data_IF_096775082097
#
_entry.id   IF_096775082097
#
_cell.length_a   1.000
_cell.length_b   1.000
_cell.length_c   1.000
_cell.angle_alpha   90.00
_cell.angle_beta   90.00
_cell.angle_gamma   90.00
#
_symmetry.space_group_name_H-M   'P 1'
#
loop_
_entity.id
_entity.type
_entity.pdbx_description
1 polymer ?
#
# COMPACT_ATOMS: atom_id res chain seq x y z
N UNK A 1 12.01 28.73 -1.90
CA UNK A 1 11.51 27.74 -0.87
C UNK A 1 10.00 28.41 -0.30
N UNK A 2 8.94 27.77 -0.91
CA UNK A 2 7.98 28.57 -0.71
C UNK A 2 7.27 28.59 0.73
N UNK A 3 8.04 27.37 1.45
CA UNK A 3 7.57 27.46 2.94
C UNK A 3 8.13 28.40 3.73
N UNK A 4 9.04 28.69 3.54
CA UNK A 4 9.92 29.92 4.49
C UNK A 4 9.75 31.24 4.11
N UNK A 5 9.03 31.11 3.36
CA UNK A 5 8.50 32.67 2.68
C UNK A 5 6.96 32.75 3.77
N UNK A 6 6.33 30.88 3.67
CA UNK A 6 4.91 31.29 4.48
C UNK A 6 5.46 31.10 6.27
N UNK A 7 6.88 30.64 6.74
CA UNK A 7 6.43 30.43 7.88
C UNK A 7 7.77 31.27 8.14
N UNK A 8 8.08 32.26 8.13
CA UNK A 8 9.73 33.04 8.67
C UNK A 8 10.45 32.88 9.69
N UNK A 9 9.59 32.55 10.80
CA UNK A 9 10.02 31.90 11.97
C UNK A 9 10.73 30.72 12.12
N UNK A 10 10.87 29.50 10.91
CA UNK A 10 11.18 28.47 11.04
C UNK A 10 12.56 28.32 10.83
N UNK A 11 13.31 27.97 11.74
CA UNK A 11 14.76 28.13 11.79
C UNK A 11 15.19 26.93 10.96
N UNK A 12 14.90 26.11 10.24
CA UNK A 12 15.31 25.17 9.24
C UNK A 12 13.68 24.18 9.14
N UNK A 13 14.42 22.99 8.39
CA UNK A 13 13.52 22.16 7.60
C UNK A 13 14.08 20.69 7.38
N UNK A 14 13.40 19.62 7.67
CA UNK A 14 13.39 18.57 6.90
C UNK A 14 12.99 18.65 5.69
N UNK A 15 14.12 18.47 4.40
CA UNK A 15 13.75 17.97 3.02
C UNK A 15 13.25 16.80 2.90
N UNK A 16 12.31 16.04 2.03
CA UNK A 16 12.10 14.56 1.87
C UNK A 16 12.22 14.08 0.54
N UNK A 17 12.55 13.36 -0.42
CA UNK A 17 12.29 12.91 -1.56
C UNK A 17 11.74 11.56 -1.60
N UNK A 18 10.43 11.66 -1.68
CA UNK A 18 9.99 9.75 -1.53
C UNK A 18 9.37 9.14 -2.70
N UNK A 19 9.52 7.95 -2.92
CA UNK A 19 8.85 7.44 -3.64
C UNK A 19 7.64 6.03 -3.16
N UNK A 20 6.45 6.45 -4.08
CA UNK A 20 5.08 5.54 -3.37
C UNK A 20 5.77 4.05 -3.91
N UNK A 21 4.85 3.10 -3.48
CA UNK A 21 4.26 2.04 -4.03
C UNK A 21 3.41 2.28 -4.63
N UNK A 22 3.47 2.24 -5.73
CA UNK A 22 1.84 2.23 -7.07
C UNK A 22 1.32 1.11 -7.58
N UNK A 23 1.94 0.41 -7.33
CA UNK A 23 1.49 -1.05 -7.22
C UNK A 23 0.54 -1.46 -6.47
N UNK A 24 0.45 -1.00 -4.79
CA UNK A 24 -0.63 -0.87 -4.31
C UNK A 24 -1.66 -0.53 -3.92
N UNK A 25 -2.50 -0.59 -3.34
CA UNK A 25 -3.68 0.52 -3.72
C UNK A 25 -3.49 1.52 -2.56
N UNK A 26 -3.07 1.24 -1.46
CA UNK A 26 -2.85 2.45 -0.38
C UNK A 26 -1.34 3.08 -0.71
N UNK A 27 -0.05 3.02 -1.48
CA UNK A 27 0.69 3.89 -1.83
C UNK A 27 0.12 4.58 -3.42
N UNK A 28 -0.91 3.76 -3.72
CA UNK A 28 -1.05 4.78 -5.31
C UNK A 28 -2.56 5.73 -4.86
N UNK A 29 -3.41 4.97 -3.57
CA UNK A 29 -4.11 6.20 -3.41
C UNK A 29 -3.93 7.33 -2.51
N UNK A 30 -2.81 7.02 -1.72
CA UNK A 30 -1.85 8.22 -1.06
C UNK A 30 -1.35 9.15 -1.76
N UNK A 31 -1.01 8.68 -3.05
CA UNK A 31 -0.21 9.54 -4.36
C UNK A 31 -1.30 9.97 -4.74
N UNK A 32 -2.16 9.97 -5.31
CA UNK A 32 -3.47 9.91 -6.05
C UNK A 32 -3.84 11.32 -5.13
N UNK A 33 -4.53 11.31 -4.07
CA UNK A 33 -4.76 12.57 -2.73
C UNK A 33 -3.70 13.72 -2.81
N UNK A 34 -2.61 12.91 -2.17
CA UNK A 34 -1.59 13.98 -2.39
C UNK A 34 -1.57 15.33 -3.87
N UNK A 35 -1.27 14.34 -5.31
CA UNK A 35 -1.60 14.78 -6.21
C UNK A 35 -2.54 15.67 -6.69
N UNK A 36 -4.06 15.56 -6.39
CA UNK A 36 -4.73 15.95 -6.14
C UNK A 36 -4.91 17.38 -5.26
N UNK A 37 -3.46 17.51 -4.11
CA UNK A 37 -4.13 18.72 -2.92
C UNK A 37 -4.96 18.12 -2.20
N UNK A 38 -5.56 16.85 -2.21
CA UNK A 38 -6.84 16.51 -0.90
C UNK A 38 -5.61 16.19 0.47
N UNK A 39 -4.81 16.02 0.44
CA UNK A 39 -4.11 15.76 1.38
C UNK A 39 -2.56 16.49 0.68
N UNK A 40 -2.01 17.48 1.96
CA UNK A 40 -0.54 18.43 1.44
C UNK A 40 -0.28 18.17 2.58
N UNK A 41 -0.31 17.49 4.05
CA UNK A 41 0.22 17.42 5.20
C UNK A 41 1.00 16.25 5.66
N UNK A 42 1.98 16.33 6.52
CA UNK A 42 2.90 15.15 7.13
C UNK A 42 2.89 15.05 7.90
N UNK A 43 2.98 14.04 8.94
CA UNK A 43 3.42 14.59 10.80
C UNK A 43 4.49 13.01 10.74
N UNK A 44 5.32 13.51 11.74
CA UNK A 44 6.23 12.72 12.01
C UNK A 44 6.03 11.63 13.20
N UNK A 45 6.10 10.26 13.18
CA UNK A 45 6.72 9.51 14.17
C UNK A 45 8.04 9.16 14.87
N UNK A 46 7.96 9.62 16.21
CA UNK A 46 9.04 9.65 16.58
C UNK A 46 8.92 9.42 18.17
N UNK A 47 9.92 8.76 19.19
CA UNK A 47 9.89 8.99 20.67
C UNK A 47 10.99 10.34 20.70
N UNK A 48 10.16 10.51 22.05
CA UNK A 48 11.03 11.50 22.49
C UNK A 48 12.19 11.17 23.87
N UNK A 49 13.31 11.29 23.04
CA UNK A 49 14.64 10.94 24.00
C UNK A 49 14.76 12.17 25.59
N UNK A 50 15.13 13.43 24.82
CA UNK A 50 14.89 14.68 25.97
C UNK A 50 14.25 15.31 25.47
N UNK A 51 13.60 15.86 26.79
CA UNK A 51 12.61 17.17 26.38
C UNK A 51 12.18 18.25 27.60
N UNK A 52 12.35 19.51 27.29
CA UNK A 52 12.14 20.41 28.65
C UNK A 52 10.69 21.14 28.72
N UNK A 53 10.39 20.77 30.18
CA UNK A 53 9.09 21.87 30.05
C UNK A 53 9.49 23.22 30.27
N UNK A 54 8.93 24.07 29.82
CA UNK A 54 8.64 25.75 30.01
C UNK A 54 7.37 26.01 30.18
N UNK A 55 7.23 27.03 31.48
CA UNK A 55 5.90 27.54 31.13
C UNK A 55 6.48 29.28 30.52
N UNK A 56 6.13 29.86 29.65
CA UNK A 56 5.75 30.83 28.87
C UNK A 56 5.25 31.85 30.01
N UNK A 57 5.62 33.28 29.68
CA UNK A 57 5.35 34.70 30.17
C UNK A 57 4.02 34.71 30.24
N UNK A 58 3.27 34.32 29.26
CA UNK A 58 1.80 34.41 28.96
C UNK A 58 0.89 33.10 30.00
N UNK A 59 1.62 32.18 30.23
CA UNK A 59 1.23 31.18 31.91
C UNK A 59 1.11 29.76 30.47
N UNK A 60 1.31 29.80 28.99
CA UNK A 60 1.33 28.63 28.58
C UNK A 60 2.72 28.09 28.47
N UNK A 61 2.25 26.63 28.89
CA UNK A 61 2.89 25.67 29.11
C UNK A 61 3.37 25.37 27.59
N UNK A 62 4.47 25.19 27.67
CA UNK A 62 5.28 24.25 26.10
C UNK A 62 6.51 23.23 26.38
N UNK A 63 6.64 22.22 25.69
CA UNK A 63 7.31 21.06 25.92
C UNK A 63 8.24 21.25 24.74
N UNK A 64 9.56 21.60 24.91
CA UNK A 64 10.92 21.81 24.16
C UNK A 64 11.50 20.37 23.84
N UNK A 65 10.99 19.72 22.72
CA UNK A 65 12.21 18.21 22.36
C UNK A 65 13.19 18.92 21.78
N UNK A 66 14.25 18.04 22.91
CA UNK A 66 15.75 18.48 22.87
C UNK A 66 16.38 17.50 21.43
N UNK A 67 15.74 16.42 22.02
CA UNK A 67 16.41 14.80 20.93
C UNK A 67 15.21 14.50 20.64
N UNK A 68 15.07 13.31 19.52
CA UNK A 68 14.32 12.71 19.10
C UNK A 68 14.86 11.38 18.41
N UNK A 69 14.33 10.31 18.38
CA UNK A 69 14.44 9.58 17.52
C UNK A 69 13.19 9.01 16.74
N UNK A 70 13.78 9.71 15.19
CA UNK A 70 12.67 9.49 14.68
C UNK A 70 12.78 8.10 14.19
N UNK A 71 11.43 7.63 13.37
CA UNK A 71 11.24 6.48 13.06
C UNK A 71 11.02 6.93 11.61
N UNK A 72 9.92 7.69 10.91
CA UNK A 72 8.67 7.84 10.27
C UNK A 72 8.59 8.96 9.66
N UNK A 73 7.93 9.63 8.66
CA UNK A 73 6.77 10.52 8.50
C UNK A 73 5.61 9.90 7.36
N UNK A 74 4.73 10.64 7.59
CA UNK A 74 3.46 9.52 7.02
C UNK A 74 2.48 10.85 6.42
N UNK A 75 2.04 10.78 5.32
CA UNK A 75 0.42 11.86 4.86
C UNK A 75 -0.19 11.95 5.86
N UNK A 76 -0.54 12.74 6.19
CA UNK A 76 -1.89 13.24 7.23
C UNK A 76 -2.87 13.74 6.79
N UNK A 77 -4.14 14.05 7.41
CA UNK A 77 -5.19 14.89 6.76
C UNK A 77 -4.96 16.31 7.37
N UNK A 78 -4.90 15.95 8.56
CA UNK A 78 -4.53 17.01 9.45
C UNK A 78 -3.53 16.87 10.50
N UNK A 79 -1.91 18.07 10.05
CA UNK A 79 -1.09 17.71 10.58
C UNK A 79 -0.68 18.61 12.07
N UNK A 80 -0.49 18.20 13.13
CA UNK A 80 0.19 19.15 14.47
C UNK A 80 1.23 19.99 14.27
N UNK A 81 2.03 20.21 12.80
CA UNK A 81 2.63 21.15 12.20
C UNK A 81 2.60 21.82 10.59
N UNK A 82 1.66 22.59 10.39
CA UNK A 82 1.17 22.89 9.03
C UNK A 82 2.01 23.35 7.99
N UNK A 83 3.23 23.51 8.70
CA UNK A 83 4.55 23.95 8.04
C UNK A 83 5.24 22.51 7.35
N UNK A 84 4.69 21.08 7.57
CA UNK A 84 5.27 20.26 7.38
C UNK A 84 4.47 19.54 5.61
N UNK A 85 4.81 19.78 4.95
CA UNK A 85 3.49 19.94 3.75
C UNK A 85 4.22 19.40 2.43
N UNK A 86 4.19 19.08 1.95
CA UNK A 86 4.22 18.49 0.17
C UNK A 86 4.39 20.23 -0.80
N UNK A 87 5.50 20.24 -1.53
CA UNK A 87 6.08 21.42 -2.20
C UNK A 87 6.04 21.09 -3.31
N UNK A 88 5.75 19.76 -3.55
CA UNK A 88 5.79 19.01 -4.98
C UNK A 88 5.62 17.80 -5.21
N UNK A 89 4.32 17.26 -5.78
CA UNK A 89 4.23 15.67 -6.49
C UNK A 89 4.78 15.58 -8.04
N UNK A 90 5.53 14.87 -8.23
CA UNK A 90 5.44 14.17 -9.82
C UNK A 90 4.26 14.34 -10.43
N UNK A 91 4.15 14.03 -11.86
CA UNK A 91 3.42 13.19 -12.26
C UNK A 91 3.20 11.57 -12.12
N UNK A 92 2.19 11.12 -12.27
CA UNK A 92 2.32 9.43 -12.23
C UNK A 92 2.79 9.53 -14.11
N UNK A 93 3.47 9.17 -14.44
CA UNK A 93 3.57 8.22 -14.99
C UNK A 93 3.35 6.78 -14.92
N UNK A 94 2.05 6.59 -15.04
CA UNK A 94 1.65 4.85 -14.95
C UNK A 94 2.11 4.82 -16.04
N UNK A 95 2.88 3.57 -16.31
CA UNK A 95 3.20 2.87 -17.17
C UNK A 95 1.97 2.37 -17.71
N UNK A 96 1.94 2.72 -18.96
CA UNK A 96 0.61 2.42 -20.02
C UNK A 96 1.29 1.29 -19.95
N UNK A 97 0.12 -0.07 -19.46
CA UNK A 97 0.35 -1.28 -19.92
C UNK A 97 -0.26 -1.38 -21.58
N UNK A 98 0.01 -0.70 -22.05
CA UNK A 98 0.11 -0.73 -23.67
C UNK A 98 1.19 0.47 -23.99
N UNK A 99 1.83 0.04 -25.63
CA UNK A 99 2.71 0.86 -26.33
C UNK A 99 2.73 0.37 -27.51
N UNK A 100 3.20 1.65 -28.29
CA UNK A 100 2.92 1.25 -30.07
C UNK A 100 4.31 1.18 -30.57
N UNK A 101 4.63 -0.19 -31.27
CA UNK A 101 5.69 -0.80 -31.79
C UNK A 101 5.01 -0.82 -33.70
N UNK A 102 6.03 -0.71 -33.77
CA UNK A 102 6.27 -0.52 -35.86
C UNK A 102 6.41 -1.98 -36.02
N UNK A 103 5.36 -2.29 -36.91
CA UNK A 103 5.49 -3.78 -37.25
C UNK A 103 5.52 -3.57 -39.14
N UNK A 104 6.53 -4.27 -39.81
CA UNK A 104 6.38 -3.70 -41.41
C UNK A 104 6.13 -2.23 -41.33
N UNK A 105 5.13 -1.81 -42.10
CA UNK A 105 4.56 -0.73 -42.81
C UNK A 105 3.67 -0.04 -41.73
N UNK A 106 3.36 -0.73 -40.57
CA UNK A 106 2.30 -0.47 -39.82
C UNK A 106 2.70 -0.11 -38.51
N UNK A 107 1.88 0.86 -37.96
CA UNK A 107 1.90 0.84 -36.03
C UNK A 107 0.73 -0.05 -35.40
N UNK A 108 1.40 -0.96 -34.84
CA UNK A 108 0.46 -1.61 -33.74
C UNK A 108 0.62 -1.35 -32.27
N UNK A 109 -0.60 -1.46 -31.37
CA UNK A 109 -0.79 -1.07 -30.31
C UNK A 109 -0.49 -2.88 -29.51
N UNK A 110 0.41 -2.82 -28.10
CA UNK A 110 0.38 -4.22 -27.70
C UNK A 110 0.46 -3.76 -25.96
N UNK A 111 -0.05 -5.16 -25.80
CA UNK A 111 0.46 -4.63 -23.99
C UNK A 111 1.94 -4.78 -23.93
N UNK A 112 2.39 -3.95 -23.18
CA UNK A 112 3.50 -4.43 -22.55
C UNK A 112 3.78 -4.99 -21.04
N UNK A 113 5.19 -5.56 -20.80
CA UNK A 113 5.53 -5.80 -19.72
C UNK A 113 6.10 -4.93 -18.57
N UNK A 114 6.84 -5.37 -17.72
CA UNK A 114 7.06 -4.83 -16.43
C UNK A 114 8.51 -4.18 -17.16
N UNK A 115 9.00 -4.92 -18.56
CA UNK A 115 10.35 -4.11 -18.80
C UNK A 115 10.18 -2.87 -19.95
N UNK A 116 8.88 -3.09 -20.55
CA UNK A 116 8.50 -2.42 -21.39
C UNK A 116 8.55 -3.29 -22.82
N UNK A 117 8.59 -4.25 -22.70
CA UNK A 117 8.27 -5.73 -24.25
C UNK A 117 7.08 -5.37 -24.63
N UNK A 118 7.04 -6.00 -25.43
CA UNK A 118 5.74 -6.42 -25.79
C UNK A 118 5.09 -7.89 -25.49
N UNK A 119 3.65 -8.07 -25.49
CA UNK A 119 3.11 -8.72 -25.01
C UNK A 119 1.99 -9.52 -25.64
N UNK A 120 1.65 -10.45 -25.89
CA UNK A 120 0.15 -10.70 -26.64
C UNK A 120 -0.33 -10.68 -28.02
N UNK A 121 -1.23 -10.72 -28.51
CA UNK A 121 -1.34 -9.80 -29.41
C UNK A 121 -1.79 -8.62 -29.51
N UNK A 122 -1.76 -8.15 -30.44
CA UNK A 122 -2.23 -6.50 -31.06
C UNK A 122 -3.35 -5.93 -30.82
N UNK A 123 -3.65 -4.85 -30.13
CA UNK A 123 -5.02 -4.33 -29.79
C UNK A 123 -5.24 -3.69 -30.95
N UNK A 124 -4.59 -3.66 -31.82
CA UNK A 124 -4.77 -2.86 -32.88
C UNK A 124 -3.76 -2.32 -34.38
N UNK A 125 -4.00 -2.61 -35.14
CA UNK A 125 -2.86 -1.72 -35.99
C UNK A 125 -3.34 -1.11 -36.62
N UNK A 126 -2.11 0.28 -37.38
CA UNK A 126 -2.36 1.78 -37.96
C UNK A 126 -1.46 1.87 -39.01
N UNK A 127 -1.99 2.37 -40.06
CA UNK A 127 -1.19 3.12 -41.30
C UNK A 127 0.03 4.15 -40.81
N UNK A 128 -0.24 4.86 -40.15
CA UNK A 128 0.42 6.13 -39.10
C UNK A 128 0.31 5.52 -37.82
N UNK A 129 1.86 6.28 -37.46
CA UNK A 129 2.05 6.45 -35.69
C UNK A 129 0.80 7.17 -34.71
N UNK A 130 0.50 8.39 -35.98
CA UNK A 130 -0.54 9.39 -34.77
C UNK A 130 -1.61 8.76 -34.65
N UNK A 131 -2.26 7.67 -35.97
CA UNK A 131 -3.44 7.06 -34.97
C UNK A 131 -3.37 5.77 -34.27
N UNK A 132 -2.35 5.27 -34.01
CA UNK A 132 -1.77 4.43 -33.15
C UNK A 132 -2.03 4.71 -31.69
N UNK A 133 -1.43 6.08 -32.05
CA UNK A 133 -1.05 7.10 -30.70
C UNK A 133 -2.73 7.49 -30.17
N UNK A 134 -3.49 7.88 -31.16
CA UNK A 134 -4.89 8.28 -30.70
C UNK A 134 -5.30 7.13 -30.23
N UNK A 135 -5.09 5.88 -30.27
CA UNK A 135 -5.59 4.55 -29.80
C UNK A 135 -5.36 4.14 -28.53
N UNK A 136 -3.83 4.13 -28.31
CA UNK A 136 -3.33 4.43 -26.86
C UNK A 136 -4.10 5.43 -26.24
N UNK A 137 -3.91 6.62 -26.47
CA UNK A 137 -4.45 7.69 -25.43
C UNK A 137 -5.94 6.88 -25.15
N UNK A 138 -6.97 6.42 -26.36
CA UNK A 138 -8.03 5.99 -25.66
C UNK A 138 -8.40 4.72 -24.65
N UNK A 139 -7.37 4.49 -25.40
CA UNK A 139 -7.10 2.78 -23.72
C UNK A 139 -6.42 3.15 -22.80
N UNK A 140 -5.43 4.45 -22.80
CA UNK A 140 -5.34 4.89 -21.62
C UNK A 140 -6.55 6.00 -21.05
N UNK A 141 -7.43 6.33 -21.15
CA UNK A 141 -8.37 6.93 -21.06
C UNK A 141 -9.42 5.95 -20.12
N UNK A 142 -9.39 4.97 -20.76
CA UNK A 142 -10.68 3.49 -20.27
C UNK A 142 -9.91 2.72 -19.61
N UNK A 143 -8.79 2.77 -19.05
CA UNK A 143 -7.58 2.30 -17.69
C UNK A 143 -7.45 3.02 -16.37
N UNK A 144 -7.87 4.33 -16.92
CA UNK A 144 -8.16 5.49 -15.45
C UNK A 144 -9.44 4.99 -14.95
N UNK A 145 -10.83 4.86 -15.84
CA UNK A 145 -11.82 4.82 -15.11
C UNK A 145 -12.10 3.43 -15.47
N UNK A 146 -11.32 2.40 -15.58
CA UNK A 146 -11.39 0.71 -14.94
C UNK A 146 -10.81 1.37 -13.79
N UNK A 147 -9.45 1.63 -13.25
CA UNK A 147 -9.00 1.63 -12.17
C UNK A 147 -9.58 2.38 -10.68
N UNK A 148 -10.31 3.45 -11.22
CA UNK A 148 -11.45 4.09 -10.63
C UNK A 148 -12.50 3.43 -10.10
N UNK A 149 -13.17 2.62 -11.18
CA UNK A 149 -14.57 1.48 -10.93
C UNK A 149 -13.94 0.55 -9.85
N UNK A 150 -12.67 -0.22 -10.02
CA UNK A 150 -11.83 -0.94 -8.94
C UNK A 150 -12.02 -0.14 -7.43
N UNK A 151 -11.65 0.78 -7.94
CA UNK A 151 -11.26 1.50 -6.10
C UNK A 151 -13.12 1.95 -5.48
N UNK A 152 -14.19 2.24 -6.85
CA UNK A 152 -15.47 2.66 -5.89
C UNK A 152 -15.92 1.35 -5.46
N UNK A 153 -15.47 -0.28 -6.21
CA UNK A 153 -15.88 -1.29 -6.10
C UNK A 153 -15.49 -1.87 -4.56
N UNK A 154 -13.76 -2.00 -4.75
CA UNK A 154 -13.21 -2.54 -3.34
C UNK A 154 -13.88 -1.21 -1.91
N UNK A 155 -14.08 0.09 -2.07
CA UNK A 155 -14.71 0.74 -1.02
C UNK A 155 -15.56 0.15 -0.45
N UNK A 156 -16.82 0.28 -1.30
CA UNK A 156 -17.92 -0.33 -1.44
C UNK A 156 -18.30 -1.93 -0.87
N UNK A 157 -17.06 -3.12 -1.14
CA UNK A 157 -17.01 -4.06 -0.53
C UNK A 157 -16.70 -4.40 0.93
N UNK A 158 -15.52 -3.36 1.08
CA UNK A 158 -15.29 -2.88 2.64
C UNK A 158 -16.41 -2.13 3.34
N UNK A 159 -17.16 -1.20 2.74
CA UNK A 159 -18.85 -0.58 3.84
C UNK A 159 -19.73 -1.85 3.94
N UNK A 160 -19.55 -2.77 2.56
CA UNK A 160 -20.81 -3.83 3.07
C UNK A 160 -20.58 -4.58 4.19
N UNK A 161 -19.12 -5.41 3.93
CA UNK A 161 -18.72 -6.38 4.78
C UNK A 161 -18.99 -5.16 6.55
N UNK A 162 -18.69 -4.52 6.25
CA UNK A 162 -18.62 -3.71 8.22
C UNK A 162 -20.13 -3.39 8.80
N UNK A 163 -20.89 -2.92 7.41
CA UNK A 163 -22.44 -2.79 7.68
C UNK A 163 -22.85 -4.39 8.23
N UNK A 164 -22.49 -5.66 7.06
CA UNK A 164 -23.03 -7.03 8.17
C UNK A 164 -21.74 -7.34 9.45
N UNK A 165 -20.55 -7.02 9.17
CA UNK A 165 -20.11 -7.83 10.34
C UNK A 165 -19.10 -6.86 11.43
N UNK A 166 -19.46 -5.52 10.78
CA UNK A 166 -18.81 -3.82 11.86
C UNK A 166 -18.98 -4.36 13.07
N UNK A 167 -18.09 -3.05 13.98
CA UNK A 167 -18.20 -2.56 15.35
C UNK A 167 -19.85 -1.92 15.37
N UNK A 168 -20.65 -1.41 14.60
CA UNK A 168 -21.96 -1.45 14.60
C UNK A 168 -22.95 -2.78 14.56
N UNK A 169 -22.37 -3.89 13.85
CA UNK A 169 -23.48 -4.76 13.33
C UNK A 169 -24.43 -5.66 14.72
N UNK A 170 -25.29 -6.55 14.65
CA UNK A 170 -25.41 -6.90 15.84
C UNK A 170 -24.81 -8.26 16.50
N UNK A 171 -23.73 -8.56 15.49
CA UNK A 171 -22.94 -9.65 15.85
C UNK A 171 -21.85 -9.53 16.66
N UNK A 172 -22.17 -11.03 17.96
CA UNK A 172 -20.94 -10.86 19.10
C UNK A 172 -19.70 -11.06 18.91
N UNK A 173 -19.09 -11.06 17.61
CA UNK A 173 -17.73 -10.42 17.62
C UNK A 173 -17.70 -9.30 16.22
N UNK A 174 -17.59 -8.13 16.39
CA UNK A 174 -17.22 -7.44 15.60
C UNK A 174 -15.97 -7.43 14.54
N UNK A 175 -15.83 -7.14 13.45
CA UNK A 175 -14.28 -7.77 12.56
C UNK A 175 -14.48 -6.10 12.18
N UNK A 176 -13.26 -5.81 11.93
CA UNK A 176 -13.14 -4.54 10.77
C UNK A 176 -11.98 -5.31 9.42
N UNK A 177 -11.83 -4.53 7.99
CA UNK A 177 -11.38 -4.75 7.17
C UNK A 177 -10.13 -4.06 7.83
N UNK A 178 -9.04 -5.20 7.08
CA UNK A 178 -7.55 -4.99 7.41
C UNK A 178 -7.07 -4.43 5.66
N UNK A 179 -7.68 -5.58 4.64
CA UNK A 179 -7.68 -5.36 3.29
C UNK A 179 -8.54 -5.87 2.46
N UNK A 180 -8.40 -5.31 1.23
CA UNK A 180 -9.36 -5.83 0.16
C UNK A 180 -8.49 -6.02 -1.08
N UNK A 181 -8.74 -7.20 -1.75
CA UNK A 181 -8.26 -7.45 -2.99
C UNK A 181 -9.25 -8.62 -3.60
N UNK A 182 -9.17 -8.78 -5.25
CA UNK A 182 -9.88 -8.70 -5.95
C UNK A 182 -10.91 -9.53 -5.60
N UNK A 183 -10.70 -11.04 -5.20
CA UNK A 183 -11.48 -12.58 -4.87
C UNK A 183 -11.49 -12.33 -3.14
N UNK A 184 -11.04 -11.55 -2.16
CA UNK A 184 -11.02 -11.88 -1.05
C UNK A 184 -11.05 -10.64 -0.35
N UNK A 185 -11.33 -10.39 0.90
CA UNK A 185 -10.93 -9.83 1.87
C UNK A 185 -9.88 -10.06 2.44
N UNK A 186 -9.28 -9.11 3.84
CA UNK A 186 -8.73 -9.54 5.31
C UNK A 186 -9.65 -8.67 6.36
N UNK A 187 -9.85 -9.83 7.25
CA UNK A 187 -11.07 -9.30 8.20
C UNK A 187 -9.88 -9.61 9.71
N UNK A 188 -10.03 -8.70 10.45
CA UNK A 188 -9.68 -9.11 12.14
C UNK A 188 -10.37 -8.58 12.78
N UNK A 189 -10.84 -9.50 14.41
CA UNK A 189 -11.15 -8.85 15.58
C UNK A 189 -10.71 -8.40 16.63
N UNK A 190 -10.82 -7.48 17.16
CA UNK A 190 -10.20 -7.09 18.29
C UNK A 190 -10.41 -8.27 19.50
N UNK A 191 -11.56 -9.35 19.19
CA UNK A 191 -11.16 -10.10 20.26
C UNK A 191 -10.36 -11.44 19.74
N UNK A 192 -9.34 -11.55 18.52
CA UNK A 192 -8.67 -12.71 17.99
C UNK A 192 -7.49 -12.11 17.97
N UNK A 193 -6.44 -12.35 18.21
CA UNK A 193 -5.15 -12.37 16.97
C UNK A 193 -5.42 -13.20 15.75
N UNK A 194 -6.04 -13.30 15.40
CA UNK A 194 -5.81 -13.93 13.77
C UNK A 194 -6.55 -12.86 13.23
N UNK A 195 -6.23 -12.97 11.54
CA UNK A 195 -6.49 -12.44 10.45
C UNK A 195 -7.71 -13.69 10.13
N UNK A 196 -8.86 -13.15 8.87
CA UNK A 196 -9.24 -14.18 8.45
C UNK A 196 -9.83 -13.72 6.71
N UNK A 197 -9.33 -14.80 5.90
CA UNK A 197 -9.34 -14.46 4.73
C UNK A 197 -11.27 -14.46 4.14
N UNK A 198 -11.47 -13.52 3.67
CA UNK A 198 -12.95 -13.98 3.57
C UNK A 198 -13.53 -13.58 2.24
N UNK A 199 -13.76 -14.82 1.06
CA UNK A 199 -14.56 -14.60 -0.14
C UNK A 199 -15.41 -13.77 -0.15
N UNK A 200 -15.51 -13.07 -1.43
CA UNK A 200 -16.90 -12.09 -1.40
C UNK A 200 -16.91 -12.55 -3.48
N UNK A 201 -17.83 -11.98 -3.56
CA UNK A 201 -19.06 -11.73 -4.52
C UNK A 201 -19.69 -10.84 -5.14
N UNK A 202 -19.76 -10.06 -5.97
CA UNK A 202 -20.57 -8.71 -6.63
C UNK A 202 -21.19 -9.22 -7.91
N UNK A 203 -22.15 -9.61 -7.63
CA UNK A 203 -23.61 -9.03 -8.56
C UNK A 203 -24.47 -8.35 -8.51
N UNK A 204 -24.87 -7.59 -9.61
CA UNK A 204 -25.51 -6.45 -9.96
C UNK A 204 -25.74 -5.48 -8.28
N UNK A 205 -24.24 -5.05 -8.26
CA UNK A 205 -23.77 -4.26 -7.36
C UNK A 205 -24.50 -4.60 -5.47
N UNK A 206 -24.03 -6.23 -5.27
CA UNK A 206 -24.66 -6.83 -4.60
C UNK A 206 -23.57 -7.48 -3.87
N UNK A 207 -23.06 -7.12 -2.68
CA UNK A 207 -22.17 -7.65 -2.16
C UNK A 207 -22.60 -9.13 -0.96
N UNK A 208 -22.12 -10.13 -1.45
CA UNK A 208 -21.79 -11.46 -0.98
C UNK A 208 -20.98 -11.66 -0.35
N UNK A 209 -20.46 -12.19 1.12
CA UNK A 209 -19.58 -12.82 1.99
C UNK A 209 -19.64 -14.58 2.02
N UNK A 210 -18.57 -15.25 1.88
CA UNK A 210 -18.23 -16.56 2.41
C UNK A 210 -18.93 -16.84 3.69
N UNK A 211 -19.77 -17.98 4.04
CA UNK A 211 -20.38 -17.84 5.15
C UNK A 211 -18.67 -17.81 6.36
N UNK A 212 -18.98 -17.56 7.81
CA UNK A 212 -18.02 -17.67 8.56
C UNK A 212 -17.65 -18.37 9.11
N UNK A 213 -18.12 -20.22 9.13
CA UNK A 213 -17.36 -21.34 9.13
C UNK A 213 -16.16 -21.58 8.16
N UNK A 214 -16.83 -20.62 6.69
CA UNK A 214 -15.61 -20.89 5.82
C UNK A 214 -14.45 -20.34 5.54
N UNK A 215 -14.41 -19.27 6.68
CA UNK A 215 -13.41 -18.23 6.46
C UNK A 215 -11.76 -18.49 6.67
N UNK A 216 -10.97 -18.60 6.28
CA UNK A 216 -9.89 -19.22 6.45
C UNK A 216 -8.98 -18.59 7.54
N UNK A 217 -8.56 -19.35 8.57
CA UNK A 217 -7.53 -18.40 9.45
C UNK A 217 -6.08 -18.06 9.38
N UNK A 218 -5.46 -17.32 9.49
CA UNK A 218 -4.06 -16.85 9.06
C UNK A 218 -3.54 -16.02 10.48
N UNK A 219 -2.29 -15.97 10.55
CA UNK A 219 -1.69 -15.13 11.25
C UNK A 219 -0.84 -14.08 10.42
N UNK A 220 -0.95 -12.58 10.93
CA UNK A 220 -0.21 -11.76 10.32
C UNK A 220 1.32 -11.72 10.75
N UNK A 221 1.89 -12.43 10.41
CA UNK A 221 3.16 -12.04 10.51
C UNK A 221 3.98 -11.36 9.99
N UNK A 222 5.10 -10.31 10.79
CA UNK A 222 5.66 -9.37 10.58
C UNK A 222 6.93 -9.85 10.15
N UNK A 223 7.48 -10.19 8.96
CA UNK A 223 8.37 -10.83 8.16
C UNK A 223 8.94 -9.79 7.85
N UNK A 224 10.56 -8.98 8.34
CA UNK A 224 10.99 -8.46 7.50
C UNK A 224 11.89 -8.83 6.30
N UNK A 225 12.03 -8.44 5.31
CA UNK A 225 12.60 -8.74 3.73
C UNK A 225 14.19 -8.45 4.65
N UNK A 226 14.45 -9.85 4.73
CA UNK A 226 15.93 -10.54 4.89
C UNK A 226 16.36 -11.53 5.69
N UNK A 227 15.18 -11.64 6.51
CA UNK A 227 14.97 -12.88 7.30
C UNK A 227 15.55 -14.20 6.85
N UNK A 228 15.21 -14.43 5.52
CA UNK A 228 15.81 -15.71 4.99
C UNK A 228 17.14 -15.93 4.93
N UNK A 229 18.03 -14.63 5.51
CA UNK A 229 19.69 -15.23 5.93
C UNK A 229 19.95 -16.32 6.81
N UNK A 230 19.72 -17.81 6.61
CA UNK A 230 20.58 -18.68 6.93
C UNK A 230 20.36 -19.04 8.33
N UNK A 231 19.49 -20.01 8.74
CA UNK A 231 20.15 -21.47 9.83
C UNK A 231 20.94 -21.72 9.58
N UNK A 232 22.09 -21.17 9.45
CA UNK A 232 22.88 -22.52 9.13
C UNK A 232 24.65 -22.00 9.82
N UNK A 233 25.00 -21.98 10.44
CA UNK A 233 26.39 -22.13 10.62
C UNK A 233 27.51 -20.51 10.99
N UNK A 234 27.81 -20.23 11.96
CA UNK A 234 29.06 -19.54 12.35
C UNK A 234 28.79 -18.03 13.02
N UNK A 235 29.39 -18.15 14.11
CA UNK A 235 29.80 -16.69 14.85
C UNK A 235 30.50 -15.80 13.98
N UNK A 236 29.95 -14.72 14.16
CA UNK A 236 30.46 -13.28 13.83
C UNK A 236 29.92 -12.13 14.57
N UNK A 237 29.97 -11.42 16.05
CA UNK A 237 29.28 -10.71 16.51
C UNK A 237 29.16 -9.47 16.30
N UNK A 238 29.85 -8.85 14.87
CA UNK A 238 30.19 -7.41 15.02
C UNK A 238 29.73 -7.00 13.29
N UNK A 239 28.97 -7.50 13.01
CA UNK A 239 28.48 -7.62 11.49
C UNK A 239 27.35 -7.43 11.05
N UNK A 240 26.25 -7.16 12.38
CA UNK A 240 24.96 -7.49 11.82
C UNK A 240 24.11 -5.72 12.57
N UNK A 241 25.05 -4.90 11.48
CA UNK A 241 24.59 -3.45 11.30
C UNK A 241 24.20 -3.42 9.67
N UNK A 242 22.89 -3.10 9.13
CA UNK A 242 22.37 -2.29 7.83
C UNK A 242 22.88 -3.74 6.40
N UNK A 243 20.98 -3.32 6.57
CA UNK A 243 20.16 -4.03 5.21
C UNK A 243 19.03 -3.77 5.53
N UNK A 244 18.27 -2.63 4.83
CA UNK A 244 17.78 -2.02 4.14
C UNK A 244 16.26 -2.72 4.14
N UNK A 245 15.32 -1.86 4.54
CA UNK A 245 13.51 -2.60 4.27
C UNK A 245 13.14 -1.94 3.01
N UNK A 246 12.33 -2.37 2.56
CA UNK A 246 11.11 -2.54 1.72
C UNK A 246 10.56 -3.47 2.49
N UNK A 247 8.80 -3.19 2.35
CA UNK A 247 7.77 -4.08 3.21
C UNK A 247 6.74 -4.82 2.95
N UNK A 248 6.95 -6.15 2.91
CA UNK A 248 5.41 -6.86 2.05
C UNK A 248 5.14 -7.32 3.40
N UNK A 249 4.09 -7.39 3.60
CA UNK A 249 3.06 -8.74 4.56
C UNK A 249 2.82 -9.89 4.28
N UNK A 250 3.06 -10.87 4.91
CA UNK A 250 3.29 -12.14 4.44
C UNK A 250 2.25 -12.84 5.26
N UNK A 251 0.85 -13.06 4.89
CA UNK A 251 -0.56 -13.64 4.95
C UNK A 251 0.22 -15.15 5.21
N UNK A 252 -0.02 -15.73 6.49
CA UNK A 252 0.47 -17.55 6.48
C UNK A 252 -1.00 -17.98 7.19
N UNK A 253 -1.24 -18.81 6.58
CA UNK A 253 -2.85 -19.35 6.51
C UNK A 253 -2.33 -20.66 6.93
N UNK A 254 -2.98 -21.46 7.91
CA UNK A 254 -2.87 -22.49 8.61
C UNK A 254 -2.99 -23.84 7.99
N UNK A 255 -3.62 -23.43 6.92
CA UNK A 255 -4.35 -24.89 5.62
C UNK A 255 -2.82 -25.03 5.21
N UNK A 256 -1.95 -23.83 4.61
CA UNK A 256 -0.69 -23.68 4.02
C UNK A 256 0.59 -24.74 5.29
N UNK A 257 0.09 -24.40 6.61
CA UNK A 257 0.94 -24.88 7.40
C UNK A 257 1.17 -26.77 7.53
N UNK A 258 -0.17 -26.82 6.77
CA UNK A 258 -0.75 -28.17 7.49
C UNK A 258 -0.37 -28.77 5.67
N UNK A 259 -0.13 -28.40 4.59
CA UNK A 259 0.37 -29.36 3.53
C UNK A 259 1.48 -29.49 3.45
N UNK A 260 2.48 -28.06 4.07
CA UNK A 260 3.82 -28.35 4.33
C UNK A 260 4.39 -29.10 5.16
N UNK A 261 3.56 -29.37 6.35
CA UNK A 261 4.02 -30.40 7.32
C UNK A 261 3.89 -31.94 6.44
N UNK A 262 2.46 -31.66 5.71
CA UNK A 262 2.95 -33.28 4.74
C UNK A 262 3.71 -33.17 3.64
N UNK A 263 3.84 -32.32 2.96
CA UNK A 263 5.01 -33.12 2.39
C UNK A 263 6.88 -33.05 3.19
N UNK A 264 7.02 -32.73 4.24
CA UNK A 264 8.35 -33.06 4.99
C UNK A 264 7.98 -34.39 5.92
N UNK A 265 6.48 -34.99 6.17
CA UNK A 265 6.54 -35.95 6.29
C UNK A 265 6.44 -36.77 5.19
N UNK A 266 6.84 -36.79 3.77
CA UNK A 266 6.52 -38.02 2.37
C UNK A 266 7.93 -38.02 2.11
N UNK A 267 8.90 -36.93 2.66
CA UNK A 267 10.19 -37.06 2.76
C UNK A 267 11.12 -37.49 3.44
N UNK A 268 10.73 -37.38 4.65
CA UNK A 268 11.17 -38.67 5.64
C UNK A 268 11.10 -39.16 5.75
N UNK A 269 11.11 -40.69 5.05
CA UNK A 269 11.31 -42.03 5.06
C UNK A 269 11.29 -42.86 6.21
N UNK A 270 10.84 -44.37 6.58
CA UNK A 270 11.25 -44.41 7.34
C UNK A 270 12.58 -44.84 7.95
N UNK A 271 12.48 -44.38 9.71
CA UNK A 271 14.06 -44.28 10.19
C UNK A 271 14.16 -46.42 10.64
#
# INVERSE_FOLDING_TARGET
>A
MEVKSMYPEATGGMLVRTKFLLDTPEGLGAFRRIKAGAVTQFSYGYDTIQSVPEVKEDGTAVRYLKEIRLWEYSPVVFAALPAARSISAKAIELKNPYGVFKEGDEYCVYKIDDSGDKTGESQGCHPTKDEATDQLAALEANVDEKSLGLYRTLDAVRSSFEEKYGIWSESDEPFRVVDVYDEYLLASSWKSPYVYKVGYEVVDDKYSFTDRGMWERGTLDFVPEGSDAAMEDEEDPDMAAEADELKHLRLMLETEQWELGKLIEAEAGPA
#
